data_IF_475624715951
#
_entry.id   IF_475624715951
#
_cell.length_a   1.000
_cell.length_b   1.000
_cell.length_c   1.000
_cell.angle_alpha   90.00
_cell.angle_beta   90.00
_cell.angle_gamma   90.00
#
_symmetry.space_group_name_H-M   'P 1'
#
loop_
_entity.id
_entity.type
_entity.pdbx_description
1 polymer ?
#
# COMPACT_ATOMS: atom_id res chain seq x y z
N UNK A 1 -7.20 -29.90 -6.51
CA UNK A 1 -8.45 -28.34 -6.54
C UNK A 1 -7.32 -27.55 -6.65
N UNK A 2 -6.97 -26.77 -7.79
CA UNK A 2 -6.68 -25.28 -8.10
C UNK A 2 -6.83 -24.35 -7.23
N UNK A 3 -6.28 -24.17 -6.39
CA UNK A 3 -6.26 -23.21 -5.22
C UNK A 3 -5.93 -21.42 -6.42
N UNK A 4 -6.72 -21.23 -6.91
CA UNK A 4 -6.48 -19.54 -7.81
C UNK A 4 -5.33 -19.11 -6.74
N UNK A 5 -4.25 -18.35 -7.62
CA UNK A 5 -3.00 -17.69 -7.16
C UNK A 5 -3.60 -16.97 -6.04
N UNK A 6 -3.10 -16.48 -4.58
CA UNK A 6 -3.66 -15.54 -3.66
C UNK A 6 -3.58 -14.29 -4.36
N UNK A 7 -3.22 -13.96 -5.30
CA UNK A 7 -3.16 -12.23 -6.00
C UNK A 7 -4.89 -12.67 -6.28
N UNK A 8 -5.18 -13.47 -7.09
CA UNK A 8 -6.94 -13.26 -7.49
C UNK A 8 -7.69 -13.03 -6.76
N UNK A 9 -7.67 -13.68 -5.27
CA UNK A 9 -7.90 -13.53 -3.97
C UNK A 9 -8.37 -11.74 -3.14
N UNK A 10 -6.99 -11.47 -3.60
CA UNK A 10 -6.61 -10.01 -3.00
C UNK A 10 -7.50 -8.84 -4.23
N UNK A 11 -7.54 -9.39 -5.43
CA UNK A 11 -8.18 -8.51 -6.52
C UNK A 11 -9.80 -8.31 -6.21
N UNK A 12 -10.03 -9.55 -5.87
CA UNK A 12 -11.67 -9.85 -6.09
C UNK A 12 -12.27 -9.63 -4.07
N UNK A 13 -11.13 -9.49 -3.11
CA UNK A 13 -11.41 -8.67 -1.88
C UNK A 13 -10.84 -6.67 -1.53
N UNK A 14 -10.18 -7.03 -1.89
CA UNK A 14 -9.64 -5.75 -1.59
C UNK A 14 -10.00 -4.20 -2.63
N UNK A 15 -10.31 -3.09 -2.00
CA UNK A 15 -10.98 -1.84 -3.09
C UNK A 15 -9.86 -1.91 -3.94
N UNK A 16 -10.08 -1.54 -5.17
CA UNK A 16 -9.15 -0.96 -6.08
C UNK A 16 -9.09 0.47 -6.35
N UNK A 17 -10.58 1.27 -6.04
CA UNK A 17 -10.73 2.46 -6.37
C UNK A 17 -10.64 3.52 -4.44
N UNK A 18 -10.84 4.94 -4.64
CA UNK A 18 -10.84 5.77 -3.64
C UNK A 18 -9.32 5.56 -3.31
N UNK A 19 -8.13 4.83 -3.60
CA UNK A 19 -6.59 5.45 -3.33
C UNK A 19 -6.18 6.89 -3.46
N UNK A 20 -5.23 7.50 -2.53
CA UNK A 20 -4.33 8.46 -3.53
C UNK A 20 -4.02 8.66 -4.52
N UNK A 21 -4.07 9.89 -5.41
CA UNK A 21 -4.25 9.84 -7.23
C UNK A 21 -3.40 11.28 -7.06
N UNK A 22 -2.09 11.48 -8.63
CA UNK A 22 -1.81 12.54 -8.86
C UNK A 22 -2.23 13.92 -8.51
N UNK A 23 -3.60 13.96 -8.41
CA UNK A 23 -4.53 15.31 -7.99
C UNK A 23 -4.60 15.44 -6.84
N UNK A 24 -3.91 14.83 -5.80
CA UNK A 24 -3.97 15.43 -4.46
C UNK A 24 -2.24 15.74 -4.22
N UNK A 25 -1.75 16.21 -5.01
CA UNK A 25 -0.49 16.79 -5.14
C UNK A 25 -1.24 18.09 -5.88
N UNK A 26 -2.37 18.53 -6.16
CA UNK A 26 -2.23 19.52 -6.73
C UNK A 26 -2.50 20.89 -5.77
N UNK A 27 -1.96 22.01 -6.72
CA UNK A 27 -2.32 23.19 -5.73
C UNK A 27 -0.90 23.36 -4.60
N UNK A 28 0.09 21.97 -4.38
CA UNK A 28 1.32 21.86 -3.55
C UNK A 28 2.46 22.85 -4.46
N UNK A 29 3.07 23.87 -3.83
CA UNK A 29 4.23 24.34 -4.26
C UNK A 29 5.70 23.76 -4.01
N UNK A 30 5.84 22.93 -5.29
CA UNK A 30 6.76 22.09 -5.42
C UNK A 30 8.29 23.08 -6.33
N UNK A 31 9.14 23.05 -5.12
CA UNK A 31 10.13 23.38 -6.13
C UNK A 31 11.17 22.28 -7.19
N UNK A 32 11.20 22.94 -8.49
CA UNK A 32 11.68 22.37 -9.48
C UNK A 32 12.79 22.79 -9.88
N UNK A 33 13.34 23.55 -9.34
CA UNK A 33 14.61 24.08 -9.86
C UNK A 33 16.13 24.15 -9.03
N UNK A 34 16.30 23.15 -8.28
CA UNK A 34 17.29 22.78 -7.32
C UNK A 34 17.64 20.86 -8.17
N UNK A 35 16.34 20.45 -8.51
CA UNK A 35 16.71 18.69 -8.48
C UNK A 35 17.57 19.08 -10.09
N UNK A 36 18.59 18.09 -9.95
CA UNK A 36 19.56 17.58 -11.11
C UNK A 36 19.26 16.66 -11.53
N UNK A 37 18.94 16.20 -13.22
CA UNK A 37 19.30 14.94 -13.65
C UNK A 37 20.55 14.47 -14.36
N UNK A 38 21.28 13.61 -14.10
CA UNK A 38 22.72 13.50 -14.08
C UNK A 38 22.11 11.56 -14.95
N UNK A 39 22.82 11.06 -16.51
CA UNK A 39 22.63 10.21 -16.89
C UNK A 39 23.55 9.07 -16.17
N UNK A 40 23.55 8.26 -15.54
CA UNK A 40 24.74 7.87 -14.95
C UNK A 40 24.33 5.96 -14.99
N UNK A 41 24.74 5.47 -16.56
CA UNK A 41 24.55 4.01 -17.23
C UNK A 41 25.44 2.88 -16.48
N UNK A 42 25.15 2.30 -15.49
CA UNK A 42 25.35 1.61 -14.43
C UNK A 42 25.35 -0.17 -15.30
N UNK A 43 26.47 -1.26 -14.97
CA UNK A 43 26.49 -2.38 -15.80
C UNK A 43 25.55 -3.23 -14.67
N UNK A 44 25.23 -4.37 -15.12
CA UNK A 44 24.32 -5.55 -14.22
C UNK A 44 24.77 -5.59 -12.94
N UNK A 45 26.56 -6.16 -13.22
CA UNK A 45 27.11 -6.12 -12.03
C UNK A 45 27.54 -4.90 -11.13
N UNK A 46 27.57 -3.95 -11.53
CA UNK A 46 27.55 -2.96 -10.72
C UNK A 46 26.15 -2.23 -9.89
N UNK A 47 24.89 -2.45 -10.59
CA UNK A 47 23.98 -2.72 -10.00
C UNK A 47 23.50 -3.82 -9.07
N UNK A 48 23.83 -4.79 -9.32
CA UNK A 48 23.75 -6.01 -8.30
C UNK A 48 24.62 -5.67 -7.26
N UNK A 49 25.94 -4.89 -7.29
CA UNK A 49 26.57 -4.65 -6.08
C UNK A 49 26.59 -3.80 -5.14
N UNK A 50 25.55 -2.47 -5.71
CA UNK A 50 24.83 -1.78 -4.81
C UNK A 50 23.73 -2.21 -4.69
N UNK A 51 22.75 -3.11 -4.61
CA UNK A 51 21.51 -3.83 -4.57
C UNK A 51 22.74 -4.39 -2.88
N UNK A 52 23.27 -5.21 -3.24
CA UNK A 52 23.57 -6.21 -2.40
C UNK A 52 24.39 -5.38 -1.43
N UNK A 53 25.09 -4.49 -1.55
CA UNK A 53 25.46 -3.46 -0.12
C UNK A 53 24.62 -2.65 0.39
N UNK A 54 23.59 -2.68 -0.21
CA UNK A 54 22.41 -1.91 0.63
C UNK A 54 22.30 -0.31 0.04
N UNK A 55 22.79 -0.03 -0.75
CA UNK A 55 23.32 1.49 -1.40
C UNK A 55 22.30 1.81 -1.88
N UNK A 56 21.74 1.05 -2.97
CA UNK A 56 20.39 1.00 -3.94
C UNK A 56 19.28 0.56 -2.77
N UNK A 57 18.67 0.94 -1.86
CA UNK A 57 17.53 0.58 -1.00
C UNK A 57 16.05 -0.24 -1.56
N UNK A 58 16.04 -1.31 -2.11
CA UNK A 58 15.01 -2.16 -2.23
C UNK A 58 14.01 -2.50 -1.21
N UNK A 59 13.90 -2.24 -0.17
CA UNK A 59 13.39 -2.33 0.77
C UNK A 59 13.13 -3.58 1.57
N UNK A 60 12.99 -4.54 2.25
CA UNK A 60 13.04 -5.77 2.12
C UNK A 60 11.50 -6.29 2.79
N UNK A 61 10.88 -5.19 3.12
CA UNK A 61 9.28 -5.29 2.96
C UNK A 61 8.86 -5.49 1.52
N UNK A 62 9.12 -4.99 0.45
CA UNK A 62 8.89 -5.01 -0.92
C UNK A 62 9.44 -6.44 -1.60
N UNK A 63 10.67 -7.05 -1.15
CA UNK A 63 10.96 -8.41 -1.48
C UNK A 63 9.83 -9.54 -0.83
N UNK A 64 8.77 -8.84 -0.14
CA UNK A 64 7.47 -10.23 -0.20
C UNK A 64 6.22 -9.75 -1.16
N UNK A 65 6.59 -8.40 -1.77
CA UNK A 65 5.23 -8.26 -2.24
C UNK A 65 5.95 -8.12 -4.21
N UNK A 66 6.36 -9.08 -4.44
CA UNK A 66 6.95 -9.37 -5.97
C UNK A 66 5.87 -9.29 -6.95
N UNK A 67 5.54 -8.18 -7.74
CA UNK A 67 4.74 -7.90 -8.54
C UNK A 67 4.64 -8.71 -10.37
N UNK A 68 6.24 -8.90 -10.69
CA UNK A 68 5.87 -9.65 -11.42
C UNK A 68 6.58 -10.89 -11.57
N UNK A 69 5.53 -11.91 -12.29
CA UNK A 69 5.32 -13.42 -12.58
C UNK A 69 6.54 -13.32 -13.51
N UNK A 70 7.15 -15.08 -12.62
CA UNK A 70 8.29 -15.35 -13.41
C UNK A 70 8.62 -15.42 -14.79
N UNK A 71 7.88 -15.66 -15.86
CA UNK A 71 7.51 -15.29 -17.16
C UNK A 71 8.50 -14.11 -17.35
N UNK A 72 7.41 -13.21 -16.97
CA UNK A 72 7.67 -11.58 -17.16
C UNK A 72 9.16 -11.47 -17.21
N UNK A 73 9.73 -12.06 -16.20
CA UNK A 73 10.86 -11.62 -15.00
C UNK A 73 12.21 -12.60 -15.96
N UNK A 74 11.68 -13.52 -16.60
CA UNK A 74 12.48 -14.49 -17.27
C UNK A 74 12.73 -13.71 -18.72
N UNK A 75 11.62 -13.36 -19.52
CA UNK A 75 11.90 -12.44 -20.57
C UNK A 75 12.34 -10.95 -20.61
N UNK A 76 12.47 -10.56 -19.04
CA UNK A 76 13.49 -9.24 -18.80
C UNK A 76 15.16 -9.65 -19.12
N UNK A 77 15.30 -10.93 -18.11
CA UNK A 77 16.98 -11.70 -18.49
C UNK A 77 17.07 -12.02 -19.50
N UNK A 78 16.46 -12.37 -20.86
CA UNK A 78 16.37 -12.77 -21.89
C UNK A 78 16.52 -11.53 -22.82
N UNK A 79 15.83 -10.34 -22.65
CA UNK A 79 16.46 -9.33 -23.27
C UNK A 79 17.67 -8.68 -22.67
N UNK A 80 18.21 -8.95 -21.89
CA UNK A 80 19.33 -8.07 -21.29
C UNK A 80 20.80 -8.84 -21.53
N UNK A 81 20.92 -10.74 -22.11
CA UNK A 81 21.57 -10.95 -22.63
C UNK A 81 21.48 -11.20 -23.89
N UNK A 82 19.86 -11.15 -24.70
CA UNK A 82 20.19 -10.58 -26.28
C UNK A 82 20.65 -9.34 -27.10
N UNK A 83 20.99 -8.61 -25.78
CA UNK A 83 21.44 -7.08 -25.80
C UNK A 83 20.18 -6.01 -26.20
N UNK A 84 19.05 -6.28 -26.16
CA UNK A 84 17.98 -5.39 -26.60
C UNK A 84 17.66 -4.53 -24.97
N UNK A 85 17.24 -3.17 -25.91
CA UNK A 85 16.94 -2.04 -24.96
C UNK A 85 15.73 -2.75 -24.09
N UNK A 86 16.19 -2.19 -22.68
CA UNK A 86 15.43 -2.43 -21.97
C UNK A 86 14.70 -0.44 -21.37
N UNK A 87 13.62 -0.17 -20.54
CA UNK A 87 13.45 0.98 -20.09
C UNK A 87 13.98 0.94 -18.78
N UNK A 88 14.42 2.27 -19.00
CA UNK A 88 15.48 3.03 -18.00
C UNK A 88 15.34 2.78 -16.59
N UNK A 89 16.37 2.86 -15.40
CA UNK A 89 15.83 2.64 -14.00
C UNK A 89 16.18 4.03 -13.43
N UNK A 90 14.91 4.43 -12.67
CA UNK A 90 15.55 6.20 -12.04
C UNK A 90 15.36 5.60 -10.71
N UNK A 91 16.61 6.44 -10.29
CA UNK A 91 17.41 6.81 -8.83
C UNK A 91 16.99 8.02 -8.59
N UNK A 92 16.47 8.43 -7.08
CA UNK A 92 16.92 9.56 -6.76
C UNK A 92 18.27 9.32 -5.41
N UNK A 93 18.72 10.19 -5.20
CA UNK A 93 19.72 10.41 -4.20
C UNK A 93 19.44 10.59 -3.12
N UNK A 94 19.16 9.39 -1.74
CA UNK A 94 18.81 10.28 -0.44
C UNK A 94 19.00 11.29 -0.21
N UNK A 95 18.64 11.86 0.66
CA UNK A 95 19.37 13.71 0.88
C UNK A 95 19.69 13.74 2.28
N UNK A 96 19.29 12.64 2.59
CA UNK A 96 20.06 12.54 4.38
C UNK A 96 21.18 12.05 4.38
N UNK A 97 21.16 10.39 3.54
CA UNK A 97 22.56 10.04 3.43
C UNK A 97 22.92 10.03 1.98
N UNK A 98 24.10 10.58 1.71
CA UNK A 98 24.97 10.76 0.64
C UNK A 98 25.29 9.68 -0.51
N UNK A 99 25.02 9.21 -1.47
CA UNK A 99 25.64 8.07 -1.65
C UNK A 99 24.59 6.98 -1.72
N UNK A 100 23.53 7.22 -1.04
CA UNK A 100 22.38 6.05 -0.96
C UNK A 100 21.36 6.62 -2.20
N UNK A 101 20.49 5.43 -2.69
CA UNK A 101 19.53 5.65 -3.51
C UNK A 101 18.42 5.24 -3.19
N UNK A 102 17.31 6.04 -3.58
CA UNK A 102 15.88 5.39 -3.41
C UNK A 102 15.78 5.51 -5.26
N UNK A 103 14.89 3.71 -5.04
CA UNK A 103 14.16 3.64 -6.62
C UNK A 103 13.00 4.09 -6.91
N UNK A 104 12.88 5.16 -7.91
CA UNK A 104 11.85 5.88 -8.92
C UNK A 104 11.11 4.97 -9.59
N UNK A 105 11.87 4.27 -10.46
CA UNK A 105 11.29 3.56 -11.42
C UNK A 105 12.63 2.62 -11.80
N UNK A 106 11.81 1.28 -12.16
CA UNK A 106 12.51 0.14 -12.70
C UNK A 106 13.07 -0.84 -11.04
N UNK A 107 12.33 -0.73 -10.61
CA UNK A 107 12.25 -1.62 -8.68
C UNK A 107 11.91 -3.09 -9.20
N UNK A 108 10.78 -3.53 -10.07
CA UNK A 108 10.55 -4.70 -10.42
C UNK A 108 11.86 -5.63 -11.41
N UNK A 109 12.65 -4.60 -12.01
CA UNK A 109 13.56 -4.74 -13.10
C UNK A 109 14.97 -5.29 -12.09
N UNK A 110 15.05 -4.24 -11.34
CA UNK A 110 16.04 -4.39 -9.92
C UNK A 110 15.81 -5.84 -9.36
N UNK A 111 14.97 -6.25 -8.87
CA UNK A 111 14.41 -6.92 -8.02
C UNK A 111 14.54 -8.49 -9.12
N UNK A 112 14.34 -8.36 -10.44
CA UNK A 112 14.69 -9.39 -11.43
C UNK A 112 15.79 -9.97 -11.75
N UNK A 113 16.95 -8.90 -12.13
CA UNK A 113 17.90 -8.91 -11.80
C UNK A 113 19.25 -9.98 -10.23
N UNK A 114 18.69 -9.09 -9.52
CA UNK A 114 18.94 -10.05 -8.04
C UNK A 114 18.34 -11.04 -7.92
N UNK A 115 17.45 -11.62 -8.95
CA UNK A 115 16.20 -12.78 -8.03
C UNK A 115 17.17 -13.48 -9.17
N UNK A 116 17.74 -13.44 -10.42
CA UNK A 116 18.10 -14.53 -11.05
C UNK A 116 19.86 -14.41 -10.77
N UNK A 117 20.59 -13.21 -10.34
CA UNK A 117 22.18 -13.21 -9.68
C UNK A 117 22.27 -14.48 -8.96
N UNK A 118 21.35 -13.99 -7.96
CA UNK A 118 21.13 -14.56 -6.53
C UNK A 118 20.68 -16.36 -6.87
N UNK A 119 20.76 -16.92 -8.21
CA UNK A 119 19.92 -18.23 -8.35
C UNK A 119 18.50 -18.72 -7.96
N UNK A 120 17.77 -17.89 -7.90
CA UNK A 120 16.25 -17.65 -7.01
C UNK A 120 15.70 -17.64 -8.19
N UNK A 121 15.82 -17.25 -9.41
CA UNK A 121 15.20 -17.77 -10.34
C UNK A 121 15.88 -18.38 -11.52
N UNK A 122 14.84 -19.78 -11.94
CA UNK A 122 15.23 -20.32 -13.45
C UNK A 122 14.38 -19.81 -14.54
N UNK A 123 15.08 -19.61 -15.54
CA UNK A 123 14.57 -19.10 -16.72
C UNK A 123 13.20 -19.90 -17.26
N UNK A 124 12.23 -19.27 -17.77
CA UNK A 124 10.97 -19.94 -18.27
C UNK A 124 10.23 -19.15 -19.09
N UNK A 125 9.63 -19.57 -20.48
CA UNK A 125 8.94 -18.57 -21.16
C UNK A 125 9.34 -17.72 -22.49
N UNK A 126 10.73 -18.47 -22.50
CA UNK A 126 11.27 -17.37 -23.06
C UNK A 126 10.97 -17.93 -24.72
N UNK A 127 10.75 -16.57 -25.79
CA UNK A 127 10.70 -16.70 -26.98
C UNK A 127 11.92 -16.01 -28.08
N UNK A 128 12.95 -15.84 -27.28
CA UNK A 128 14.36 -15.82 -28.37
C UNK A 128 15.31 -16.55 -28.19
N UNK A 129 15.92 -16.45 -26.87
CA UNK A 129 17.01 -17.77 -25.92
C UNK A 129 16.32 -19.30 -25.65
N UNK A 130 15.80 -19.83 -26.50
CA UNK A 130 15.08 -20.98 -26.02
C UNK A 130 15.79 -22.03 -25.55
N UNK A 131 17.31 -21.82 -25.75
CA UNK A 131 18.40 -22.59 -25.16
C UNK A 131 18.84 -21.81 -23.77
N UNK A 132 18.27 -21.08 -23.00
CA UNK A 132 18.83 -21.11 -21.93
C UNK A 132 17.39 -21.23 -20.86
N UNK A 133 16.42 -21.38 -21.59
CA UNK A 133 15.38 -22.58 -20.78
C UNK A 133 15.42 -23.20 -19.32
N UNK A 134 14.85 -22.82 -18.24
CA UNK A 134 15.20 -23.48 -17.08
C UNK A 134 16.91 -23.66 -16.59
N UNK A 135 17.53 -22.77 -17.16
CA UNK A 135 18.78 -22.07 -16.42
C UNK A 135 18.64 -21.08 -15.27
N UNK A 136 19.17 -21.43 -14.54
CA UNK A 136 19.79 -20.27 -13.32
C UNK A 136 20.74 -19.70 -13.61
N UNK A 137 21.55 -18.47 -12.92
CA UNK A 137 22.52 -17.89 -13.55
C UNK A 137 23.81 -18.45 -13.30
N UNK A 138 23.97 -19.37 -12.48
CA UNK A 138 25.01 -20.55 -12.63
C UNK A 138 25.17 -21.19 -13.57
N UNK A 139 23.90 -21.81 -14.03
CA UNK A 139 24.20 -22.29 -15.30
C UNK A 139 24.33 -22.06 -16.50
N UNK A 140 24.17 -20.87 -16.53
CA UNK A 140 24.74 -20.20 -17.60
C UNK A 140 25.67 -20.62 -19.07
N UNK A 141 26.19 -20.62 -19.65
CA UNK A 141 27.25 -20.29 -20.43
C UNK A 141 27.92 -19.27 -20.28
N UNK A 142 29.53 -19.40 -20.06
CA UNK A 142 30.30 -18.27 -19.56
C UNK A 142 30.22 -17.36 -20.29
N UNK A 143 29.84 -17.05 -21.94
CA UNK A 143 30.02 -15.76 -22.32
C UNK A 143 29.13 -15.35 -22.37
N UNK A 144 27.94 -15.58 -22.08
CA UNK A 144 26.55 -15.36 -21.54
C UNK A 144 26.18 -14.23 -20.37
N UNK A 145 27.02 -15.14 -19.63
CA UNK A 145 27.07 -14.50 -18.05
C UNK A 145 27.90 -13.29 -18.09
N UNK A 146 29.38 -13.73 -18.67
CA UNK A 146 30.32 -11.94 -18.66
C UNK A 146 29.30 -11.48 -19.20
N UNK A 147 28.78 -11.26 -20.74
CA UNK A 147 28.17 -10.44 -21.39
C UNK A 147 26.91 -9.58 -20.57
N UNK A 148 25.98 -10.63 -19.78
CA UNK A 148 24.88 -10.02 -19.28
C UNK A 148 25.52 -9.36 -17.59
N UNK A 149 26.26 -9.36 -16.92
CA UNK A 149 27.16 -8.73 -16.25
C UNK A 149 27.70 -7.24 -16.44
N UNK A 150 28.24 -7.19 -17.97
CA UNK A 150 28.73 -5.71 -17.99
C UNK A 150 28.00 -5.65 -18.91
N UNK A 151 26.46 -5.69 -19.35
CA UNK A 151 25.76 -4.97 -19.87
C UNK A 151 25.47 -4.08 -19.44
N UNK A 152 25.31 -2.88 -20.04
CA UNK A 152 24.81 -1.62 -19.63
C UNK A 152 23.47 -1.09 -19.49
N UNK A 153 22.80 -1.04 -18.28
CA UNK A 153 21.05 -0.49 -17.99
C UNK A 153 21.36 1.03 -18.12
N UNK A 154 20.78 1.49 -19.22
CA UNK A 154 20.39 3.17 -18.96
C UNK A 154 20.17 3.44 -17.54
N UNK A 155 20.41 4.49 -16.85
CA UNK A 155 20.13 4.75 -15.70
C UNK A 155 20.41 6.47 -15.29
N UNK A 156 19.09 7.24 -14.61
CA UNK A 156 19.06 8.55 -14.60
C UNK A 156 18.56 8.70 -13.14
N UNK A 157 19.75 9.15 -12.55
CA UNK A 157 20.59 9.73 -11.63
C UNK A 157 19.70 11.12 -10.71
N UNK A 158 18.93 11.31 -10.20
CA UNK A 158 18.68 12.42 -9.77
C UNK A 158 18.79 12.82 -8.40
N UNK A 159 19.53 14.52 -8.18
CA UNK A 159 20.23 14.90 -7.34
C UNK A 159 19.41 15.99 -6.68
N UNK A 160 19.60 16.28 -5.49
CA UNK A 160 19.10 17.98 -4.35
C UNK A 160 17.96 17.57 -5.02
N UNK A 161 16.89 16.99 -4.73
CA UNK A 161 15.57 16.63 -4.63
C UNK A 161 15.16 17.47 -3.52
N UNK A 162 14.21 18.23 -3.95
CA UNK A 162 13.88 19.34 -2.46
C UNK A 162 12.74 18.72 -0.93
N UNK A 163 12.40 17.84 -1.48
CA UNK A 163 11.53 17.57 -0.99
C UNK A 163 10.72 15.82 -1.44
N UNK A 164 9.55 15.40 -0.47
CA UNK A 164 9.04 14.06 -0.70
C UNK A 164 8.24 14.33 -1.67
N UNK A 165 7.14 15.38 -1.62
CA UNK A 165 6.64 15.71 -2.76
C UNK A 165 6.78 16.03 -4.02
N UNK A 166 8.46 16.42 -4.64
CA UNK A 166 8.70 16.71 -5.52
C UNK A 166 8.75 14.52 -6.23
N UNK A 167 9.21 14.03 -5.20
CA UNK A 167 9.63 12.63 -6.06
C UNK A 167 7.82 12.09 -6.13
N UNK A 168 7.14 12.52 -5.53
CA UNK A 168 5.92 11.77 -5.99
C UNK A 168 5.27 12.80 -7.01
N UNK A 169 5.41 13.96 -7.54
CA UNK A 169 5.19 14.04 -8.74
C UNK A 169 6.08 13.64 -10.06
N UNK A 170 7.56 13.40 -10.05
CA UNK A 170 8.52 12.76 -10.54
C UNK A 170 7.84 11.56 -10.70
N UNK A 171 7.75 10.75 -9.54
CA UNK A 171 7.18 9.26 -9.38
C UNK A 171 5.41 8.71 -10.41
N UNK A 172 4.52 9.50 -10.56
CA UNK A 172 3.41 9.67 -11.39
C UNK A 172 3.78 10.24 -12.72
N UNK A 173 4.53 11.04 -13.10
CA UNK A 173 4.77 11.25 -14.50
C UNK A 173 5.77 10.35 -15.28
N UNK A 174 6.80 10.11 -14.78
CA UNK A 174 7.51 8.63 -15.36
C UNK A 174 6.60 7.97 -15.30
N UNK A 175 5.68 7.57 -14.92
CA UNK A 175 5.00 6.12 -14.97
C UNK A 175 3.39 6.29 -15.38
N UNK A 176 3.47 7.64 -16.01
CA UNK A 176 2.37 7.57 -16.94
C UNK A 176 2.12 6.58 -18.13
N UNK A 177 1.68 5.48 -18.13
CA UNK A 177 1.66 4.68 -18.88
C UNK A 177 2.28 3.10 -18.57
N UNK A 178 2.84 2.91 -17.41
CA UNK A 178 3.15 1.93 -16.77
C UNK A 178 2.73 0.80 -15.82
N UNK A 179 2.84 0.17 -15.09
CA UNK A 179 2.61 -0.40 -14.15
C UNK A 179 2.84 0.50 -12.66
N UNK A 180 2.38 1.96 -12.15
CA UNK A 180 2.60 2.33 -11.02
C UNK A 180 2.80 1.66 -9.63
N UNK A 181 4.14 2.40 -9.05
CA UNK A 181 3.78 1.84 -7.85
C UNK A 181 2.44 2.58 -7.07
N UNK A 182 1.68 1.85 -5.47
CA UNK A 182 0.76 2.58 -5.13
C UNK A 182 1.66 3.54 -4.32
N UNK A 183 0.51 4.98 -3.60
CA UNK A 183 0.98 5.90 -2.97
C UNK A 183 1.71 5.25 -2.22
N UNK A 184 0.99 4.28 -1.33
CA UNK A 184 1.51 3.68 -0.02
C UNK A 184 3.07 2.82 -0.11
N UNK A 185 3.09 2.68 -1.56
CA UNK A 185 4.58 1.66 -1.72
C UNK A 185 5.23 2.52 -2.08
N UNK A 186 5.00 3.90 -2.90
CA UNK A 186 5.70 4.89 -2.48
C UNK A 186 5.84 5.86 -0.81
N UNK A 187 4.90 6.12 -0.12
CA UNK A 187 5.37 6.53 0.87
C UNK A 187 6.73 5.75 2.12
N UNK A 188 6.29 3.74 1.82
CA UNK A 188 6.86 2.77 2.13
C UNK A 188 8.49 3.33 2.09
N UNK A 189 8.91 3.62 0.50
CA UNK A 189 10.36 4.10 0.22
C UNK A 189 10.54 5.64 0.70
N UNK A 190 9.69 6.18 1.02
CA UNK A 190 10.25 7.56 1.28
C UNK A 190 10.00 8.27 2.49
N UNK A 191 9.20 8.01 3.40
CA UNK A 191 8.88 7.88 4.46
C UNK A 191 9.33 7.01 5.47
N UNK A 192 8.79 6.11 5.35
CA UNK A 192 8.17 4.76 5.77
C UNK A 192 9.68 4.13 6.33
N UNK A 193 9.41 3.37 7.52
CA UNK A 193 10.32 1.78 7.33
C UNK A 193 10.01 1.13 8.37
N UNK A 194 10.23 1.48 9.64
CA UNK A 194 9.37 0.69 10.86
C UNK A 194 8.61 0.43 11.03
N UNK A 195 7.68 1.81 11.30
CA UNK A 195 6.30 2.01 10.67
C UNK A 195 5.27 0.91 10.25
N UNK A 196 5.92 0.85 8.85
CA UNK A 196 5.28 -0.05 7.91
C UNK A 196 5.38 -1.18 7.97
N UNK A 197 6.35 -1.77 8.74
CA UNK A 197 6.86 -3.10 8.97
C UNK A 197 6.17 -3.73 10.02
N UNK A 198 6.01 -2.98 11.31
CA UNK A 198 5.13 -3.21 12.21
C UNK A 198 3.97 -3.44 11.81
N UNK A 199 3.44 -2.57 10.79
CA UNK A 199 1.43 -3.21 9.79
C UNK A 199 2.09 -4.14 9.33
N UNK A 200 3.45 -4.79 8.48
CA UNK A 200 2.90 -5.46 7.67
C UNK A 200 3.28 -7.13 8.87
N UNK A 201 3.69 -6.78 10.14
CA UNK A 201 4.21 -8.01 10.89
C UNK A 201 2.64 -8.02 11.76
N UNK A 202 1.52 -6.65 11.60
CA UNK A 202 0.31 -7.15 12.54
C UNK A 202 -0.70 -8.12 11.05
N UNK A 203 -0.50 -7.45 10.23
CA UNK A 203 -1.51 -8.06 9.25
C UNK A 203 -1.17 -9.48 8.89
N UNK A 204 0.22 -9.91 8.62
CA UNK A 204 0.56 -11.43 8.86
C UNK A 204 0.06 -12.35 10.25
N UNK A 205 0.05 -11.25 11.05
CA UNK A 205 -0.43 -12.23 12.34
C UNK A 205 -1.97 -12.29 13.01
N UNK A 206 -2.29 -11.86 11.94
CA UNK A 206 -3.69 -11.31 12.34
C UNK A 206 -4.72 -12.46 12.15
N UNK A 207 -5.36 -13.06 12.68
CA UNK A 207 -6.70 -14.22 12.42
C UNK A 207 -7.86 -13.68 11.66
N UNK A 208 -8.23 -12.28 12.63
CA UNK A 208 -9.77 -11.66 12.25
C UNK A 208 -9.04 -11.01 10.65
N UNK A 209 -7.84 -10.38 10.66
CA UNK A 209 -7.61 -9.36 9.40
C UNK A 209 -7.71 -10.52 8.09
N UNK A 210 -6.96 -11.48 8.35
CA UNK A 210 -7.08 -12.82 7.81
C UNK A 210 -8.69 -13.46 6.88
N UNK A 211 -9.11 -13.32 7.81
CA UNK A 211 -10.51 -13.71 7.60
C UNK A 211 -11.44 -13.36 7.10
N UNK A 212 -10.81 -11.60 7.12
CA UNK A 212 -11.69 -10.93 6.05
C UNK A 212 -11.38 -10.67 4.53
N UNK A 213 -9.56 -10.33 4.80
CA UNK A 213 -9.00 -9.66 3.47
C UNK A 213 -8.51 -10.86 3.12
N UNK A 214 -8.46 -11.79 3.39
CA UNK A 214 -7.59 -13.30 2.79
C UNK A 214 -6.12 -13.25 4.13
N UNK A 215 -5.40 -14.23 3.86
CA UNK A 215 -3.83 -14.24 4.62
C UNK A 215 -3.47 -13.81 3.31
N UNK A 216 -2.17 -13.25 4.27
CA UNK A 216 -0.63 -12.95 3.51
C UNK A 216 -1.36 -10.95 3.41
N UNK A 217 0.48 -10.73 2.41
CA UNK A 217 0.88 -9.52 2.13
C UNK A 217 0.17 -9.04 0.70
N UNK A 218 -0.14 -8.13 0.16
CA UNK A 218 -1.31 -7.62 -0.67
C UNK A 218 0.07 -7.01 -1.56
N UNK A 219 0.40 -7.29 -2.42
CA UNK A 219 1.71 -7.10 -3.73
C UNK A 219 1.20 -5.85 -3.54
N UNK A 220 0.47 -5.00 -3.67
CA UNK A 220 -0.20 -3.24 -3.59
C UNK A 220 0.24 -2.87 -2.81
N UNK A 221 0.19 -3.43 -1.80
CA UNK A 221 0.19 -2.44 0.16
C UNK A 221 -1.70 -1.66 0.15
N UNK A 222 -2.46 -2.31 -0.01
CA UNK A 222 -3.96 -1.60 -0.06
C UNK A 222 -4.28 -2.37 1.12
N UNK A 223 -3.62 -3.14 1.57
CA UNK A 223 -4.05 -3.80 3.33
C UNK A 223 -3.06 -2.86 4.29
N UNK A 224 -1.74 -2.11 4.00
CA UNK A 224 -1.49 -1.63 4.38
C UNK A 224 -1.87 -0.51 4.64
N UNK A 225 -2.65 0.04 3.57
CA UNK A 225 -2.89 1.28 3.46
C UNK A 225 -3.89 1.34 4.46
N UNK A 226 -4.89 0.28 4.46
CA UNK A 226 -6.36 0.47 4.89
C UNK A 226 -5.96 0.19 6.45
N UNK A 227 -4.53 -0.35 7.06
CA UNK A 227 -4.40 -0.19 8.18
C UNK A 227 -3.94 1.17 9.44
N UNK A 228 -3.45 1.42 8.28
CA UNK A 228 -2.81 2.99 8.10
C UNK A 228 -3.50 4.26 8.36
N UNK A 229 -4.98 3.94 7.70
CA UNK A 229 -5.87 4.88 7.68
C UNK A 229 -6.46 4.51 9.05
N UNK A 230 -7.20 3.59 9.31
CA UNK A 230 -7.42 3.16 10.88
C UNK A 230 -6.93 3.95 11.51
N UNK A 231 -5.42 3.57 11.76
CA UNK A 231 -3.99 4.62 13.07
C UNK A 231 -4.12 5.90 13.13
N UNK A 232 -4.10 6.51 11.79
CA UNK A 232 -4.43 7.91 11.35
C UNK A 232 -5.67 8.43 12.10
N UNK A 233 -6.98 7.82 11.68
CA UNK A 233 -8.27 8.23 12.10
C UNK A 233 -8.66 7.74 13.64
N UNK A 234 -8.52 6.39 14.59
CA UNK A 234 -8.48 6.65 15.62
C UNK A 234 -7.79 7.61 16.59
N UNK A 235 -6.62 7.75 15.99
CA UNK A 235 -6.02 8.89 17.05
C UNK A 235 -5.74 10.56 16.32
N UNK A 236 -5.93 10.54 15.47
CA UNK A 236 -6.07 11.92 15.12
C UNK A 236 -7.12 12.69 14.03
N UNK A 237 -8.02 11.75 14.06
CA UNK A 237 -9.67 12.38 13.22
C UNK A 237 -9.57 13.30 13.12
N UNK A 238 -9.86 14.99 14.20
CA UNK A 238 -9.81 16.14 14.35
C UNK A 238 -8.57 17.14 13.65
N UNK A 239 -7.29 16.07 13.39
CA UNK A 239 -6.78 16.89 12.61
C UNK A 239 -6.65 16.65 10.57
N UNK A 240 -7.51 15.99 10.20
CA UNK A 240 -7.81 15.67 9.14
C UNK A 240 -8.88 17.36 8.60
N UNK A 241 -8.20 17.29 7.49
CA UNK A 241 -8.11 18.35 6.59
C UNK A 241 -8.95 17.92 5.47
N UNK A 242 -9.13 17.30 5.27
CA UNK A 242 -9.27 16.57 3.42
C UNK A 242 -8.32 16.22 2.41
N UNK A 243 -7.03 16.49 3.07
CA UNK A 243 -5.87 15.83 2.53
C UNK A 243 -5.47 14.84 3.16
N UNK A 244 -5.48 13.48 2.54
CA UNK A 244 -5.68 12.29 2.77
C UNK A 244 -4.18 11.79 3.18
N UNK A 245 -3.43 12.12 1.86
CA UNK A 245 -2.13 11.91 2.07
C UNK A 245 -1.53 12.97 2.65
N UNK A 246 -1.12 14.21 2.72
CA UNK A 246 -0.81 14.68 3.82
C UNK A 246 -1.01 13.88 5.57
N UNK A 247 -2.10 13.43 5.76
CA UNK A 247 -2.66 12.72 6.85
C UNK A 247 -1.95 11.69 7.36
N UNK A 248 -2.04 10.80 5.85
CA UNK A 248 -1.54 9.44 6.43
C UNK A 248 0.27 9.34 6.77
N UNK A 249 0.75 10.48 5.99
CA UNK A 249 1.94 10.88 5.50
C UNK A 249 2.74 11.00 7.26
N UNK A 250 1.91 11.91 7.53
CA UNK A 250 2.42 12.37 8.68
C UNK A 250 2.14 11.65 9.81
N UNK A 251 1.28 10.67 9.87
CA UNK A 251 1.39 9.64 10.94
C UNK A 251 2.12 8.73 10.84
N UNK A 252 2.87 8.15 9.96
CA UNK A 252 4.06 7.70 9.87
C UNK A 252 4.96 8.20 10.02
N UNK A 253 5.26 9.70 9.79
CA UNK A 253 5.96 10.56 10.34
C UNK A 253 6.17 10.33 12.00
N UNK A 254 5.32 10.32 12.62
CA UNK A 254 4.81 10.16 13.75
C UNK A 254 5.41 9.18 15.11
N UNK A 255 4.93 8.12 14.08
CA UNK A 255 5.14 6.71 14.75
C UNK A 255 7.01 6.71 14.57
N UNK A 256 7.56 7.21 13.18
CA UNK A 256 8.74 6.53 12.62
C UNK A 256 10.07 7.75 13.78
N UNK A 257 9.69 8.71 14.13
CA UNK A 257 10.04 9.96 15.17
C UNK A 257 9.89 9.75 16.64
N UNK A 258 8.54 9.25 17.31
CA UNK A 258 7.96 9.13 18.17
C UNK A 258 8.71 8.24 19.47
N UNK A 259 9.83 7.36 18.79
CA UNK A 259 10.15 6.35 19.90
C UNK A 259 9.24 5.50 20.46
N UNK A 260 9.63 5.21 22.11
CA UNK A 260 9.22 3.83 22.90
C UNK A 260 7.87 4.04 22.95
N UNK A 261 7.26 5.78 22.85
CA UNK A 261 6.05 5.98 23.38
C UNK A 261 4.97 5.98 22.30
N UNK A 262 5.49 6.20 21.49
CA UNK A 262 4.57 5.66 19.90
C UNK A 262 4.70 4.46 19.55
N UNK A 263 5.40 3.88 19.84
CA UNK A 263 5.97 2.54 19.65
C UNK A 263 4.39 1.96 20.27
N UNK A 264 4.22 1.89 21.88
CA UNK A 264 3.50 1.55 22.71
C UNK A 264 2.03 1.71 22.06
N UNK A 265 1.94 3.43 21.73
CA UNK A 265 0.66 3.72 21.11
C UNK A 265 0.69 2.93 19.68
N UNK A 266 1.00 2.77 18.92
CA UNK A 266 0.80 1.79 18.18
C UNK A 266 0.47 0.47 17.40
N UNK A 267 1.08 -0.13 18.80
CA UNK A 267 0.39 -1.50 19.62
C UNK A 267 -1.18 -1.45 19.99
N UNK A 268 -1.34 -0.53 20.82
CA UNK A 268 -2.67 -0.51 21.19
C UNK A 268 -3.43 0.22 20.19
N UNK A 269 -3.40 0.69 19.23
CA UNK A 269 -3.90 0.44 17.81
C UNK A 269 -4.32 -0.45 17.25
N UNK A 270 -3.41 -1.26 17.14
CA UNK A 270 -3.91 -2.46 16.65
C UNK A 270 -4.53 -3.67 17.65
N UNK A 271 -4.78 -3.49 18.80
CA UNK A 271 -5.57 -4.27 19.64
C UNK A 271 -6.83 -3.60 19.62
N UNK A 272 -7.12 -2.47 19.37
CA UNK A 272 -8.68 -1.96 18.97
C UNK A 272 -8.82 -2.55 17.39
N UNK A 273 -8.02 -2.57 16.62
CA UNK A 273 -8.34 -2.76 15.72
C UNK A 273 -9.20 -4.11 15.19
N UNK A 274 -8.48 -5.20 16.25
CA UNK A 274 -8.56 -6.57 16.43
C UNK A 274 -10.32 -6.51 16.95
N UNK A 275 -10.05 -5.26 18.13
CA UNK A 275 -11.69 -5.32 18.50
C UNK A 275 -12.77 -5.64 17.16
N UNK A 276 -12.68 -4.23 16.30
CA UNK A 276 -12.97 -3.69 15.54
C UNK A 276 -13.60 -4.64 14.27
N UNK A 277 -12.14 -5.74 13.92
CA UNK A 277 -12.30 -6.56 13.07
C UNK A 277 -13.53 -7.62 13.63
N UNK A 278 -13.11 -8.27 14.64
CA UNK A 278 -13.69 -8.96 15.59
C UNK A 278 -15.41 -9.08 15.36
N UNK A 279 -15.86 -7.80 15.81
CA UNK A 279 -17.18 -7.46 16.59
C UNK A 279 -17.95 -7.29 15.02
N UNK A 280 -17.14 -6.58 13.70
CA UNK A 280 -17.34 -6.67 12.45
C UNK A 280 -17.92 -7.99 11.84
N UNK A 281 -16.70 -9.13 12.25
CA UNK A 281 -17.21 -10.11 11.91
C UNK A 281 -17.81 -10.70 12.44
N UNK A 282 -18.17 -10.69 13.91
CA UNK A 282 -19.67 -11.25 14.61
C UNK A 282 -21.20 -10.60 13.76
N UNK A 283 -21.34 -9.25 13.87
CA UNK A 283 -22.13 -8.61 13.13
C UNK A 283 -22.75 -9.18 12.10
N UNK A 284 -22.05 -8.73 11.36
CA UNK A 284 -21.86 -9.04 9.38
C UNK A 284 -21.39 -9.65 8.75
N UNK A 285 -20.57 -11.04 9.44
CA UNK A 285 -20.05 -12.41 8.86
C UNK A 285 -19.40 -11.83 7.84
N UNK A 286 -19.78 -12.76 6.69
CA UNK A 286 -19.21 -12.40 5.03
C UNK A 286 -19.54 -11.35 4.64
N UNK A 287 -20.42 -10.44 5.08
CA UNK A 287 -20.56 -9.22 4.59
C UNK A 287 -19.66 -8.02 4.93
N UNK A 288 -18.66 -8.21 5.90
CA UNK A 288 -18.02 -7.29 6.53
C UNK A 288 -17.67 -6.28 5.96
N UNK A 289 -17.27 -5.14 5.80
CA UNK A 289 -17.14 -4.34 5.75
C UNK A 289 -17.48 -3.41 4.15
N UNK A 290 -18.41 -4.72 3.60
CA UNK A 290 -19.24 -3.96 1.92
C UNK A 290 -20.57 -3.41 2.33
N UNK A 291 -20.60 -2.04 1.13
CA UNK A 291 -21.33 -1.10 0.98
C UNK A 291 -22.93 -1.79 1.28
N UNK A 292 -23.78 -2.21 1.12
CA UNK A 292 -25.26 -2.56 0.85
C UNK A 292 -25.76 -1.17 -0.25
N UNK A 293 -26.48 -2.08 -1.06
CA UNK A 293 -26.96 -1.27 -2.35
C UNK A 293 -28.26 -1.14 -2.68
N UNK A 294 -29.14 -1.39 -1.51
CA UNK A 294 -30.66 -1.63 -1.47
C UNK A 294 -31.13 -3.03 -1.61
N UNK A 295 -30.42 -3.84 -2.36
CA UNK A 295 -31.03 -5.33 -2.55
C UNK A 295 -29.98 -6.13 -1.73
N UNK A 296 -28.73 -5.99 -2.09
CA UNK A 296 -28.06 -7.24 -1.53
C UNK A 296 -25.89 -5.74 -1.16
N UNK A 297 -25.36 -6.78 -0.93
CA UNK A 297 -23.81 -6.27 -0.28
C UNK A 297 -23.42 -6.38 -1.89
N UNK A 298 -22.00 -5.68 -1.83
CA UNK A 298 -20.84 -5.43 -2.74
C UNK A 298 -19.85 -6.33 -2.79
N UNK A 299 -20.03 -6.87 -3.56
CA UNK A 299 -18.22 -8.05 -3.89
C UNK A 299 -17.31 -8.05 -2.89
N UNK A 300 -16.24 -6.57 -3.46
CA UNK A 300 -15.95 -5.88 -2.38
C UNK A 300 -15.77 -5.33 -1.33
N UNK A 301 -15.36 -4.83 -0.42
CA UNK A 301 -14.92 -4.18 0.79
C UNK A 301 -14.76 -2.76 0.28
N UNK A 302 -15.91 -1.93 0.53
CA UNK A 302 -15.36 -0.29 0.65
C UNK A 302 -14.70 0.11 1.74
N UNK A 303 -13.66 0.75 0.96
CA UNK A 303 -12.31 1.93 2.17
C UNK A 303 -13.25 3.16 3.15
N UNK A 304 -14.22 3.16 2.46
CA UNK A 304 -14.83 4.47 3.54
C UNK A 304 -16.12 3.76 4.42
N UNK A 305 -16.39 2.74 3.76
CA UNK A 305 -17.20 2.00 5.01
C UNK A 305 -16.16 1.24 5.86
N UNK A 306 -15.20 0.55 5.53
CA UNK A 306 -14.09 0.04 6.36
C UNK A 306 -13.37 1.40 7.82
N UNK A 307 -13.33 2.72 7.16
CA UNK A 307 -13.11 3.26 8.35
C UNK A 307 -14.57 3.69 9.36
N UNK A 308 -15.47 4.18 8.84
CA UNK A 308 -16.67 4.25 9.89
C UNK A 308 -17.11 3.67 10.44
N UNK A 309 -16.93 1.84 9.95
CA UNK A 309 -17.08 0.58 11.13
C UNK A 309 -15.90 0.61 12.27
N UNK A 310 -14.91 0.87 11.51
CA UNK A 310 -13.71 1.02 12.44
C UNK A 310 -13.22 1.69 13.75
N UNK A 311 -13.48 3.13 13.27
CA UNK A 311 -13.78 4.01 13.77
C UNK A 311 -14.66 3.69 15.04
N UNK A 312 -15.65 3.17 15.41
CA UNK A 312 -16.85 3.22 16.24
C UNK A 312 -16.38 1.73 17.10
N UNK A 313 -16.24 0.73 15.71
CA UNK A 313 -16.02 -1.42 17.23
C UNK A 313 -14.30 -1.05 17.59
N UNK A 314 -13.71 -0.07 17.43
CA UNK A 314 -12.44 0.23 17.77
C UNK A 314 -12.67 0.35 19.41
N UNK A 315 -13.53 0.57 20.09
CA UNK A 315 -14.31 0.97 21.31
C UNK A 315 -14.52 -0.48 21.80
N UNK A 316 -14.38 -1.51 23.00
CA UNK A 316 -14.87 -2.13 23.14
C UNK A 316 -16.15 -2.32 23.97
N UNK A 317 -16.80 -0.94 24.77
CA UNK A 317 -17.99 -1.03 25.23
C UNK A 317 -19.27 -0.90 23.74
N UNK A 318 -18.41 0.10 23.14
CA UNK A 318 -19.15 0.01 21.81
C UNK A 318 -19.13 -1.46 21.10
N UNK A 319 -18.11 -1.99 20.97
CA UNK A 319 -18.33 -3.31 20.49
C UNK A 319 -19.25 -4.47 21.11
N UNK A 320 -19.55 -4.47 22.39
CA UNK A 320 -20.16 -5.24 23.34
C UNK A 320 -21.66 -5.18 22.71
N UNK A 321 -21.78 -3.79 23.19
CA UNK A 321 -23.25 -3.30 22.80
C UNK A 321 -23.76 -3.81 21.39
N UNK A 322 -22.60 -3.39 20.57
CA UNK A 322 -23.04 -3.99 19.08
C UNK A 322 -23.35 -5.18 18.39
N UNK A 323 -22.46 -5.52 19.35
CA UNK A 323 -22.84 -7.44 19.20
C UNK A 323 -24.11 -7.96 19.65
N UNK A 324 -24.19 -7.70 21.31
CA UNK A 324 -25.69 -7.61 21.58
C UNK A 324 -26.86 -7.44 20.86
N UNK A 325 -26.74 -6.03 20.05
CA UNK A 325 -27.95 -5.52 19.31
C UNK A 325 -27.90 -5.93 17.88
N UNK A 326 -27.04 -7.08 17.36
CA UNK A 326 -26.54 -7.22 15.99
C UNK A 326 -27.49 -7.52 14.96
N UNK A 327 -28.40 -7.73 15.00
CA UNK A 327 -29.50 -8.13 14.17
C UNK A 327 -30.20 -6.32 13.51
N UNK A 328 -30.55 -5.77 14.89
CA UNK A 328 -30.44 -4.28 14.40
C UNK A 328 -29.25 -3.09 13.76
N UNK A 329 -28.24 -3.74 14.46
CA UNK A 329 -27.33 -2.86 13.72
C UNK A 329 -26.99 -3.16 12.18
N UNK A 330 -27.39 -4.28 12.23
CA UNK A 330 -27.70 -4.73 10.88
C UNK A 330 -28.57 -4.04 9.80
N UNK A 331 -29.57 -3.95 10.33
CA UNK A 331 -30.92 -3.37 9.88
C UNK A 331 -30.87 -1.75 9.49
N UNK A 332 -29.87 -1.29 11.01
CA UNK A 332 -30.01 0.25 10.69
C UNK A 332 -28.80 0.41 9.59
N UNK A 333 -27.72 -0.21 9.40
CA UNK A 333 -26.39 -0.01 8.42
C UNK A 333 -27.17 -0.11 7.12
N UNK A 334 -27.98 -1.47 7.05
CA UNK A 334 -28.31 -1.08 5.38
C UNK A 334 -29.56 -0.27 5.40
N UNK A 335 -30.66 0.75 6.47
CA UNK A 335 -30.93 1.71 5.95
C UNK A 335 -29.93 3.18 6.08
N UNK A 336 -29.05 3.20 6.57
CA UNK A 336 -28.04 4.14 6.26
C UNK A 336 -27.69 4.42 4.63
N UNK A 337 -27.32 2.86 4.34
CA UNK A 337 -26.96 2.63 2.92
C UNK A 337 -27.45 3.39 1.87
N UNK A 338 -29.24 3.65 2.53
CA UNK A 338 -30.23 4.15 1.44
C UNK A 338 -30.43 5.76 1.61
N UNK A 339 -29.39 6.30 2.78
CA UNK A 339 -29.15 7.63 2.49
C UNK A 339 -28.35 8.41 1.51
N UNK A 340 -28.89 9.69 0.72
CA UNK A 340 -28.43 9.76 -0.47
C UNK A 340 -26.88 10.38 -0.15
N UNK A 341 -26.77 11.41 1.22
CA UNK A 341 -25.61 11.96 1.44
C UNK A 341 -24.40 10.55 2.16
N UNK A 342 -24.92 9.41 2.84
CA UNK A 342 -23.91 8.64 3.02
C UNK A 342 -23.37 8.21 2.02
N UNK A 343 -24.69 7.73 1.17
CA UNK A 343 -23.89 6.94 0.01
C UNK A 343 -23.22 7.91 -0.65
N UNK A 344 -23.41 9.40 -1.40
CA UNK A 344 -22.24 10.03 -2.09
C UNK A 344 -21.13 10.35 -0.88
N UNK A 345 -20.55 10.10 -0.02
CA UNK A 345 -20.13 10.10 1.26
C UNK A 345 -19.39 9.02 1.02
N UNK A 346 -19.63 7.58 0.71
CA UNK A 346 -18.74 6.19 0.73
C UNK A 346 -18.57 6.31 -0.76
N UNK A 347 -19.19 6.49 -1.92
CA UNK A 347 -18.77 6.02 -3.56
C UNK A 347 -17.98 7.33 -3.98
N UNK A 348 -18.16 8.83 -4.04
CA UNK A 348 -17.53 9.79 -4.86
C UNK A 348 -16.08 10.04 -4.63
N UNK A 349 -16.40 10.89 -3.74
CA UNK A 349 -14.88 11.46 -2.83
C UNK A 349 -14.59 11.50 -1.78
N UNK A 350 -14.32 10.25 -1.41
CA UNK A 350 -14.32 9.98 0.13
C UNK A 350 -12.49 10.52 0.90
N UNK A 351 -12.55 11.16 0.10
CA UNK A 351 -11.10 11.95 0.83
C UNK A 351 -11.57 13.89 0.98
N UNK A 352 -12.94 14.26 0.53
CA UNK A 352 -13.33 15.22 1.43
C UNK A 352 -13.42 15.58 2.76
N UNK A 353 -12.67 16.42 3.04
CA UNK A 353 -13.03 16.78 4.77
C UNK A 353 -14.77 16.20 5.27
N UNK A 354 -15.59 16.87 4.10
CA UNK A 354 -17.00 17.14 4.33
C UNK A 354 -17.58 15.59 4.33
N UNK A 355 -16.71 14.79 3.04
CA UNK A 355 -17.64 13.21 2.80
C UNK A 355 -17.51 12.34 4.02
N UNK A 356 -15.97 12.75 4.74
CA UNK A 356 -15.27 12.18 5.76
C UNK A 356 -16.56 12.49 7.15
N UNK A 357 -16.87 13.67 7.14
CA UNK A 357 -17.34 14.00 8.16
C UNK A 357 -18.65 13.65 7.99
N UNK A 358 -19.18 13.97 7.01
CA UNK A 358 -20.71 13.39 6.89
C UNK A 358 -21.15 11.54 6.89
N UNK A 359 -19.66 10.89 6.33
CA UNK A 359 -20.74 9.19 6.34
C UNK A 359 -20.04 8.90 8.30
N UNK A 360 -19.26 9.43 8.75
CA UNK A 360 -18.47 9.17 10.30
C UNK A 360 -20.19 9.51 10.88
N UNK A 361 -20.34 11.00 11.18
CA UNK A 361 -21.30 11.65 11.77
C UNK A 361 -22.60 10.98 11.13
N UNK A 362 -23.28 10.64 10.03
CA UNK A 362 -24.33 9.78 10.07
C UNK A 362 -24.94 8.54 10.51
N UNK A 363 -23.65 7.46 10.29
CA UNK A 363 -23.71 6.04 10.93
C UNK A 363 -23.19 6.53 12.41
N UNK A 364 -22.11 7.65 13.13
CA UNK A 364 -22.15 7.31 14.49
C UNK A 364 -23.08 7.86 15.25
N UNK A 365 -24.21 8.76 14.45
CA UNK A 365 -25.08 8.83 15.46
C UNK A 365 -26.52 8.07 15.47
N UNK A 366 -26.54 7.38 13.84
CA UNK A 366 -27.55 6.22 14.28
C UNK A 366 -26.76 4.75 14.72
N UNK A 367 -26.10 4.46 15.07
CA UNK A 367 -25.39 3.97 15.65
C UNK A 367 -25.57 4.23 17.59
N UNK A 368 -25.07 5.32 17.52
CA UNK A 368 -25.73 5.81 19.28
C UNK A 368 -27.05 5.90 19.43
N UNK A 369 -27.87 6.00 18.78
CA UNK A 369 -29.11 6.03 19.10
C UNK A 369 -29.40 4.24 19.09
N UNK A 370 -29.22 3.03 18.12
CA UNK A 370 -29.54 1.62 18.84
C UNK A 370 -28.64 1.52 19.60
N UNK A 371 -27.83 1.66 20.12
CA UNK A 371 -27.30 1.07 21.58
C UNK A 371 -27.63 2.58 22.92
N UNK A 372 -28.09 3.30 22.85
CA UNK A 372 -28.87 4.35 23.81
C UNK A 372 -27.88 4.98 24.14
N UNK A 373 -26.53 5.48 23.32
CA UNK A 373 -26.07 6.27 23.71
C UNK A 373 -25.93 7.40 23.27
N UNK A 374 -25.05 8.24 23.61
CA UNK A 374 -24.87 9.86 22.79
C UNK A 374 -23.93 9.81 22.24
N UNK A 375 -23.90 10.87 21.22
CA UNK A 375 -22.80 11.14 19.72
C UNK A 375 -22.32 12.21 19.73
N UNK A 376 -20.59 12.25 20.14
CA UNK A 376 -20.31 13.32 20.26
C UNK A 376 -19.39 13.92 18.62
N UNK A 377 -20.12 14.53 17.86
CA UNK A 377 -19.91 15.05 16.51
C UNK A 377 -18.85 15.79 17.02
N UNK A 378 -18.02 16.43 18.18
CA UNK A 378 -16.70 17.11 17.38
C UNK A 378 -15.44 15.67 17.64
N UNK A 379 -15.67 15.00 18.84
CA UNK A 379 -14.48 13.67 18.81
C UNK A 379 -14.84 12.99 17.35
N UNK A 380 -16.38 12.55 17.09
CA UNK A 380 -16.33 11.51 16.16
C UNK A 380 -16.58 9.91 17.02
N UNK A 381 -17.38 10.08 18.20
CA UNK A 381 -16.94 8.85 19.53
C UNK A 381 -18.78 9.19 19.93
N UNK A 382 -19.09 7.58 20.31
CA UNK A 382 -20.39 7.50 20.88
C UNK A 382 -19.91 6.97 23.03
N UNK A 383 -20.16 8.18 22.95
CA UNK A 383 -20.42 8.06 24.99
C UNK A 383 -21.29 7.65 25.77
#
# INVERSE_FOLDING_TARGET
>A
MNTAPQEDLFEQVLPTDQQEEESDLEGRQINFRDAVMHTADWTVGTLYSQLQKGTINLDPGFQRRHAWDDVRKSRLIESLIAGLPIPNIVLAENSEHRGRFLVIDGKQRLLTIQDFLDNKLALKGLDLRQDLENLTFDSLPADDRDFLENNSIRSTLIKNTPDADFLYVLFFRLNSGSLQLSPQELRRALIGGKTLTQIDKYIEGSKFFAQVFGPGLDRRMRDSELVLRFIAFDRAYEAYDGDLKKFLDSTVDHFEKGGAAAEKELFGLFEKLECALSATIDIFAKDAFKKYTGEKYERRINRAVFDVITRFFADEKISNLARQNSAAVVAEFKATCGIVEFRSAVEKTTKSNEATKNRIDIWGGRLAAILGMTYDAKAARIQ
#
